data_IF_982275123256
#
_entry.id   IF_982275123256
#
_cell.length_a   1.000
_cell.length_b   1.000
_cell.length_c   1.000
_cell.angle_alpha   90.00
_cell.angle_beta   90.00
_cell.angle_gamma   90.00
#
_symmetry.space_group_name_H-M   'P 1'
#
loop_
_entity.id
_entity.type
_entity.pdbx_description
1 polymer ?
#
# COMPACT_ATOMS: atom_id res chain seq x y z
N UNK A 1 53.63 2.43 -33.73
CA UNK A 1 53.04 1.53 -33.04
C UNK A 1 51.90 2.60 -32.50
N UNK A 2 50.71 2.08 -33.37
CA UNK A 2 49.71 2.92 -32.74
C UNK A 2 49.42 2.93 -31.90
N UNK A 3 48.26 3.51 -30.59
CA UNK A 3 48.26 3.52 -29.68
C UNK A 3 46.53 4.21 -29.61
N UNK A 4 45.61 3.40 -29.98
CA UNK A 4 44.13 4.12 -30.04
C UNK A 4 43.86 4.28 -28.38
N UNK A 5 43.90 5.60 -28.00
CA UNK A 5 42.71 5.84 -26.36
C UNK A 5 41.06 5.76 -27.54
N UNK A 6 40.82 4.66 -26.89
CA UNK A 6 38.89 4.44 -26.67
C UNK A 6 39.00 5.13 -24.97
N UNK A 7 38.43 6.08 -25.50
CA UNK A 7 37.73 6.83 -24.20
C UNK A 7 35.94 6.29 -23.88
N UNK A 8 35.77 6.01 -22.98
CA UNK A 8 34.61 4.90 -22.85
C UNK A 8 33.65 5.81 -21.68
N UNK A 9 32.99 6.97 -22.45
CA UNK A 9 32.33 7.31 -22.20
C UNK A 9 31.35 6.75 -21.40
N UNK A 10 31.47 6.54 -20.06
CA UNK A 10 29.93 6.09 -19.35
C UNK A 10 29.02 6.93 -18.72
N UNK A 11 28.07 6.97 -20.07
CA UNK A 11 26.80 7.81 -19.80
C UNK A 11 25.90 7.49 -18.60
N UNK A 12 26.38 7.84 -17.34
CA UNK A 12 24.90 7.41 -16.21
C UNK A 12 23.95 8.09 -16.38
N UNK A 13 23.14 7.58 -16.73
CA UNK A 13 21.58 7.97 -17.11
C UNK A 13 20.97 7.96 -15.69
N UNK A 14 20.75 8.74 -14.85
CA UNK A 14 19.86 8.33 -13.26
C UNK A 14 18.64 8.27 -13.59
N UNK A 15 18.36 7.31 -13.17
CA UNK A 15 17.10 5.56 -12.75
C UNK A 15 16.66 7.04 -12.27
N UNK A 16 15.24 7.63 -12.22
CA UNK A 16 14.89 8.23 -11.46
C UNK A 16 13.81 7.27 -10.88
N UNK A 17 14.26 6.77 -9.30
CA UNK A 17 13.55 5.50 -9.18
C UNK A 17 12.39 6.14 -8.48
N UNK A 18 11.18 6.13 -9.07
CA UNK A 18 9.91 6.17 -8.75
C UNK A 18 9.78 5.23 -7.57
N UNK A 19 9.62 5.46 -5.74
CA UNK A 19 9.35 4.54 -5.09
C UNK A 19 7.83 3.64 -4.89
N UNK A 20 6.95 4.72 -5.38
CA UNK A 20 5.34 4.14 -6.16
C UNK A 20 5.56 4.30 -7.40
N UNK A 21 4.78 3.55 -8.03
CA UNK A 21 4.21 2.82 -9.17
C UNK A 21 2.92 3.76 -9.43
N UNK A 22 1.85 3.79 -8.15
CA UNK A 22 0.54 4.11 -8.46
C UNK A 22 0.59 5.06 -8.93
N UNK A 23 -0.15 6.07 -9.78
CA UNK A 23 -0.19 7.02 -10.45
C UNK A 23 -1.88 7.46 -10.93
N UNK A 24 -3.01 6.40 -10.47
CA UNK A 24 -4.36 6.67 -10.67
C UNK A 24 -4.74 7.59 -9.93
N UNK A 25 -5.78 8.44 -10.01
CA UNK A 25 -6.80 9.45 -9.63
C UNK A 25 -7.51 8.73 -8.40
N UNK A 26 -7.16 9.38 -7.23
CA UNK A 26 -7.54 8.78 -5.48
C UNK A 26 -9.17 9.34 -5.84
N UNK A 27 -9.99 8.06 -4.85
CA UNK A 27 -11.16 8.75 -4.59
C UNK A 27 -11.09 9.89 -3.11
N UNK A 28 -11.37 10.65 -3.72
CA UNK A 28 -11.46 12.03 -2.40
C UNK A 28 -12.60 12.33 -1.49
N UNK A 29 -13.56 11.37 -1.99
CA UNK A 29 -14.74 11.33 -0.46
C UNK A 29 -14.84 10.18 0.48
N UNK A 30 -15.27 10.44 1.50
CA UNK A 30 -15.67 9.30 2.32
C UNK A 30 -16.66 8.57 1.77
N UNK A 31 -16.80 6.94 2.42
CA UNK A 31 -17.98 6.10 1.39
C UNK A 31 -17.84 5.86 -0.34
N UNK A 32 -17.23 6.46 -0.95
CA UNK A 32 -16.12 6.26 -2.36
C UNK A 32 -15.89 4.85 -2.29
N UNK A 33 -16.55 4.00 -3.32
CA UNK A 33 -16.28 3.04 -3.40
C UNK A 33 -15.45 2.16 -4.59
N UNK A 34 -14.52 1.54 -4.54
CA UNK A 34 -13.45 0.86 -5.47
C UNK A 34 -13.16 -0.65 -5.09
N UNK A 35 -12.43 -0.95 -6.67
CA UNK A 35 -12.24 -2.33 -6.24
C UNK A 35 -11.20 -2.40 -7.78
N UNK A 36 -10.40 -3.65 -6.93
CA UNK A 36 -9.12 -3.60 -8.38
C UNK A 36 -8.19 -4.87 -7.88
N UNK A 37 -7.52 -5.63 -9.25
CA UNK A 37 -6.08 -6.54 -8.63
C UNK A 37 -5.47 -5.92 -7.75
N UNK A 38 -5.10 -6.64 -6.65
CA UNK A 38 -3.80 -5.97 -5.86
C UNK A 38 -2.24 -5.96 -6.81
N UNK A 39 -2.20 -4.96 -7.43
CA UNK A 39 -0.69 -4.85 -8.27
C UNK A 39 0.85 -4.37 -7.83
N UNK A 40 0.39 -3.70 -6.71
CA UNK A 40 1.63 -3.57 -5.69
C UNK A 40 1.78 -3.33 -4.72
N UNK A 41 2.59 -4.00 -3.80
CA UNK A 41 2.19 -3.53 -2.49
C UNK A 41 3.95 -3.08 -1.65
N UNK A 42 4.02 -1.47 -1.39
CA UNK A 42 4.74 -0.85 -0.60
C UNK A 42 5.55 -0.89 0.59
N UNK A 43 4.45 -1.27 1.64
CA UNK A 43 4.53 -1.31 3.02
C UNK A 43 4.05 -2.70 3.74
N UNK A 44 3.73 -2.87 4.77
CA UNK A 44 2.99 -3.77 5.46
C UNK A 44 1.48 -3.37 5.63
N UNK A 45 1.31 -1.90 5.06
CA UNK A 45 -0.48 -1.34 5.34
C UNK A 45 -0.56 -0.58 4.11
N UNK A 46 0.37 -0.56 3.02
CA UNK A 46 -0.15 0.40 1.90
C UNK A 46 0.50 -0.59 0.46
N UNK A 47 -0.59 -0.40 -0.10
CA UNK A 47 -0.75 -1.43 -1.78
C UNK A 47 -1.51 -0.80 -3.30
N UNK A 48 -1.61 -1.05 -3.82
CA UNK A 48 -2.21 -0.66 -4.65
C UNK A 48 -2.88 -1.53 -5.30
N UNK A 49 -4.29 -1.24 -5.92
CA UNK A 49 -5.05 -1.85 -6.49
C UNK A 49 -5.79 -0.76 -7.92
N UNK A 50 -5.85 -1.96 -9.05
CA UNK A 50 -5.89 -1.49 -10.29
C UNK A 50 -6.74 -2.21 -11.03
N UNK A 51 -7.33 -2.55 -12.06
CA UNK A 51 -7.66 -3.32 -13.10
C UNK A 51 -6.88 -3.77 -14.26
N UNK A 52 -5.80 -3.35 -14.52
CA UNK A 52 -4.89 -3.82 -15.37
C UNK A 52 -3.25 -3.35 -14.90
N UNK A 53 -2.11 -3.93 -15.94
CA UNK A 53 -0.90 -3.57 -15.76
C UNK A 53 -0.43 -2.47 -15.75
N UNK A 54 -1.69 -1.48 -16.44
CA UNK A 54 -0.83 0.11 -16.53
C UNK A 54 -1.06 1.15 -15.17
N UNK A 55 0.00 1.19 -14.35
CA UNK A 55 0.11 2.29 -13.21
C UNK A 55 -0.64 3.20 -13.37
N UNK A 56 -1.20 3.83 -14.63
CA UNK A 56 -1.71 5.34 -14.47
C UNK A 56 -3.26 4.96 -14.30
N UNK A 57 -3.28 3.21 -14.06
CA UNK A 57 -4.61 3.14 -13.43
C UNK A 57 -4.61 2.80 -12.18
N UNK A 58 -3.92 2.77 -10.99
CA UNK A 58 -3.85 2.35 -10.04
C UNK A 58 -3.80 2.86 -8.58
N UNK A 59 -4.88 2.72 -7.80
CA UNK A 59 -4.96 3.87 -6.73
C UNK A 59 -4.44 3.45 -4.96
N UNK A 60 -3.52 4.15 -5.06
CA UNK A 60 -2.73 4.03 -3.76
C UNK A 60 -3.27 4.39 -2.74
N UNK A 61 -3.27 2.60 -1.58
CA UNK A 61 -4.19 2.98 -0.53
C UNK A 61 -3.18 2.39 0.32
N UNK A 62 -3.78 3.22 1.55
CA UNK A 62 -3.29 2.72 2.84
C UNK A 62 -4.47 2.69 3.33
N UNK A 63 -4.28 1.03 3.69
CA UNK A 63 -5.14 0.35 4.68
C UNK A 63 -5.37 1.22 6.01
N UNK A 64 -7.17 1.51 6.39
CA UNK A 64 -7.52 2.14 7.22
C UNK A 64 -6.95 1.13 8.77
N UNK A 65 -7.17 -0.22 8.72
CA UNK A 65 -7.96 -0.62 9.64
C UNK A 65 -6.59 -2.09 10.10
N UNK A 66 -5.41 -1.46 9.84
CA UNK A 66 -3.97 -2.34 10.37
C UNK A 66 -2.81 -1.06 10.33
N UNK A 67 -2.48 -0.59 11.42
CA UNK A 67 -1.24 -0.22 11.44
C UNK A 67 0.34 -0.76 11.20
N UNK A 68 1.23 -1.25 9.72
CA UNK A 68 2.12 -1.91 9.97
C UNK A 68 3.41 -0.87 10.74
N UNK A 69 4.52 -1.54 11.69
CA UNK A 69 5.45 -1.70 11.50
C UNK A 69 6.23 -0.71 10.16
N UNK A 70 6.77 0.78 10.63
CA UNK A 70 7.45 1.31 9.68
C UNK A 70 8.57 0.41 8.49
N UNK A 71 8.44 0.66 7.12
CA UNK A 71 9.45 -0.69 6.52
C UNK A 71 10.86 -0.68 7.04
N UNK A 72 11.80 0.45 7.55
CA UNK A 72 12.81 0.34 7.89
C UNK A 72 13.05 0.00 9.22
N UNK A 73 11.99 -0.32 9.69
CA UNK A 73 11.83 -0.71 11.44
C UNK A 73 12.59 -2.69 10.88
N UNK A 74 13.25 -3.34 12.46
CA UNK A 74 13.08 -4.64 12.25
C UNK A 74 12.36 -5.42 11.36
N UNK A 75 10.92 -5.08 11.79
CA UNK A 75 9.75 -5.79 11.74
C UNK A 75 8.86 -5.41 9.97
N UNK A 76 9.22 -4.19 9.59
CA UNK A 76 8.61 -3.55 8.54
C UNK A 76 8.53 -4.37 7.24
N UNK A 77 9.83 -5.08 6.57
CA UNK A 77 9.85 -6.19 5.65
C UNK A 77 9.09 -7.70 6.08
N UNK A 78 8.89 -7.73 7.04
CA UNK A 78 7.92 -8.66 7.89
C UNK A 78 6.50 -8.56 7.60
N UNK A 79 6.15 -7.80 7.66
CA UNK A 79 4.81 -6.93 7.88
C UNK A 79 4.15 -7.03 6.33
N UNK A 80 5.48 -6.17 5.44
CA UNK A 80 5.35 -6.25 3.85
C UNK A 80 5.07 -7.49 3.44
N UNK A 81 6.11 -8.68 3.85
CA UNK A 81 5.96 -9.67 2.95
C UNK A 81 4.39 -10.47 3.13
N UNK A 82 3.87 -10.21 4.60
CA UNK A 82 2.81 -10.90 5.17
C UNK A 82 1.41 -10.35 4.30
N UNK A 83 1.47 -8.69 3.93
CA UNK A 83 0.65 -8.21 2.71
C UNK A 83 0.83 -8.55 1.86
N UNK A 84 1.75 -8.98 1.19
CA UNK A 84 1.97 -9.36 0.12
C UNK A 84 1.44 -10.74 -0.23
N UNK A 85 1.65 -11.60 0.65
CA UNK A 85 1.40 -12.97 0.67
C UNK A 85 -0.06 -12.93 0.85
N UNK A 86 -0.91 -11.82 1.94
CA UNK A 86 -2.24 -12.41 1.53
C UNK A 86 -2.77 -11.62 0.65
N UNK A 87 -2.41 -10.53 -0.08
CA UNK A 87 -3.40 -9.67 -0.94
C UNK A 87 -2.81 -9.77 -2.35
N UNK A 88 -1.39 -9.61 -2.39
CA UNK A 88 -0.80 -9.55 -4.31
C UNK A 88 -1.60 -10.51 -4.83
N UNK A 89 -1.96 -10.12 -6.33
CA UNK A 89 -2.93 -10.46 -7.53
C UNK A 89 -4.51 -11.01 -7.23
N UNK A 90 -4.73 -10.81 -5.88
CA UNK A 90 -6.22 -10.94 -5.62
C UNK A 90 -6.84 -9.90 -5.78
N UNK A 91 -8.57 -9.67 -5.71
CA UNK A 91 -8.88 -8.79 -6.08
C UNK A 91 -9.58 -8.23 -4.41
N UNK A 92 -9.56 -6.89 -4.43
CA UNK A 92 -10.09 -6.39 -2.89
C UNK A 92 -11.09 -5.63 -3.43
N UNK A 93 -12.07 -5.44 -2.55
CA UNK A 93 -13.07 -4.43 -2.53
C UNK A 93 -12.74 -3.38 -1.38
N UNK A 94 -12.62 -1.96 -1.48
CA UNK A 94 -12.30 -0.88 -0.79
C UNK A 94 -13.66 0.17 -0.64
N UNK A 95 -13.48 0.88 0.47
CA UNK A 95 -14.11 2.14 0.59
C UNK A 95 -13.28 2.85 1.40
N UNK A 96 -13.32 3.92 0.61
CA UNK A 96 -12.49 5.67 1.21
C UNK A 96 -13.43 5.79 2.55
N UNK A 97 -12.16 6.07 3.21
CA UNK A 97 -12.89 6.56 4.79
C UNK A 97 -12.02 7.84 5.41
N UNK A 98 -12.72 8.24 6.60
CA UNK A 98 -11.60 9.26 7.28
C UNK A 98 -10.82 8.27 7.82
N UNK A 99 -9.13 8.83 7.99
CA UNK A 99 -8.53 8.84 8.60
C UNK A 99 -8.63 9.63 9.97
N UNK A 100 -7.82 9.26 11.23
CA UNK A 100 -7.41 9.89 12.46
C UNK A 100 -7.52 11.41 11.96
N UNK A 101 -6.79 11.97 11.35
CA UNK A 101 -6.66 13.21 11.10
C UNK A 101 -7.88 13.96 10.68
N UNK A 102 -9.09 13.17 10.36
CA UNK A 102 -10.09 13.28 9.48
C UNK A 102 -10.47 14.17 7.81
N UNK A 103 -9.03 13.63 7.39
CA UNK A 103 -8.86 13.62 5.62
C UNK A 103 -8.79 12.04 5.17
N UNK A 104 -9.64 12.26 3.99
CA UNK A 104 -9.57 11.04 3.09
C UNK A 104 -8.32 10.37 2.63
N UNK A 105 -7.74 11.18 2.20
CA UNK A 105 -6.27 11.40 1.65
C UNK A 105 -5.10 12.08 2.17
N UNK A 106 -3.76 11.03 2.24
CA UNK A 106 -3.10 11.88 2.90
C UNK A 106 -1.32 11.43 2.39
N UNK A 107 -1.14 12.48 1.68
CA UNK A 107 0.32 12.42 0.78
C UNK A 107 -0.06 12.13 -0.63
N UNK A 108 0.06 10.85 -1.05
CA UNK A 108 -0.27 10.36 -2.43
C UNK A 108 -1.02 9.19 -2.40
N UNK A 109 -1.71 8.85 -0.93
CA UNK A 109 -2.75 7.64 -0.51
C UNK A 109 -4.06 7.99 -0.27
N UNK A 110 -4.85 7.00 -0.84
CA UNK A 110 -6.26 7.23 -0.47
C UNK A 110 -6.35 5.76 1.29
N UNK A 111 -6.93 6.80 2.35
CA UNK A 111 -7.28 6.04 3.27
C UNK A 111 -8.57 5.12 3.05
N UNK A 112 -8.27 3.36 2.98
CA UNK A 112 -9.68 3.29 2.56
C UNK A 112 -9.39 1.61 3.74
N UNK A 113 -10.89 1.25 4.31
CA UNK A 113 -11.74 0.08 4.31
C UNK A 113 -11.32 -0.78 3.46
N UNK A 114 -10.66 -2.03 3.27
CA UNK A 114 -10.19 -3.15 2.29
C UNK A 114 -10.68 -4.32 2.65
N UNK A 115 -11.83 -5.44 1.95
CA UNK A 115 -11.94 -6.60 2.26
C UNK A 115 -11.15 -7.31 1.07
N UNK A 116 -10.73 -8.49 1.79
CA UNK A 116 -10.49 -9.86 0.53
C UNK A 116 -11.73 -10.65 1.19
N UNK A 117 -12.42 -11.44 0.53
CA UNK A 117 -13.24 -12.15 0.06
C UNK A 117 -14.59 -11.65 1.06
N UNK A 118 -15.20 -10.67 1.37
CA UNK A 118 -15.54 -9.97 2.62
C UNK A 118 -15.04 -9.66 3.90
N UNK A 119 -13.94 -10.71 4.16
CA UNK A 119 -13.04 -10.48 5.48
C UNK A 119 -12.25 -8.92 5.33
N UNK A 120 -12.15 -8.51 6.54
CA UNK A 120 -11.21 -7.03 6.64
C UNK A 120 -9.83 -7.83 6.45
N UNK A 121 -8.69 -6.77 5.64
CA UNK A 121 -7.72 -6.73 5.23
C UNK A 121 -6.93 -6.66 6.81
N UNK A 122 -6.90 -5.42 7.59
CA UNK A 122 -6.02 -5.61 8.96
C UNK A 122 -6.52 -7.01 9.65
N UNK A 123 -8.13 -7.42 9.69
CA UNK A 123 -8.15 -8.83 10.55
C UNK A 123 -7.69 -9.72 9.98
N UNK A 124 -7.43 -9.93 8.35
CA UNK A 124 -6.52 -11.20 8.24
C UNK A 124 -5.02 -11.03 8.12
N UNK A 125 -4.68 -9.99 8.39
CA UNK A 125 -3.12 -9.70 8.69
C UNK A 125 -2.84 -9.81 9.95
N UNK A 126 -3.95 -9.33 11.49
CA UNK A 126 -3.79 -10.29 12.62
C UNK A 126 -4.10 -11.51 13.04
N UNK A 127 -4.76 -12.05 12.10
CA UNK A 127 -5.08 -13.22 12.49
C UNK A 127 -4.03 -14.50 11.44
N UNK A 128 -3.11 -13.38 10.64
CA UNK A 128 -1.45 -14.54 10.01
C UNK A 128 -0.30 -13.77 11.14
N UNK A 129 -0.64 -13.91 12.21
CA UNK A 129 0.52 -12.81 13.39
C UNK A 129 0.85 -11.87 13.08
N UNK A 130 0.20 -10.72 12.18
CA UNK A 130 0.91 -9.50 12.49
C UNK A 130 0.72 -8.61 13.17
N UNK A 131 1.77 -8.11 13.54
CA UNK A 131 1.89 -7.00 14.60
C UNK A 131 2.00 -6.12 14.21
N UNK A 132 0.77 -4.78 14.49
CA UNK A 132 0.62 -3.56 14.49
C UNK A 132 1.78 -2.57 15.50
N UNK A 133 2.06 -1.78 14.90
CA UNK A 133 3.68 -0.57 15.37
C UNK A 133 4.46 0.36 14.74
N UNK A 134 2.94 1.10 13.39
CA UNK A 134 3.43 2.70 13.32
C UNK A 134 3.15 3.61 14.22
N UNK A 135 3.90 4.67 13.79
CA UNK A 135 3.79 5.56 14.68
C UNK A 135 2.29 6.23 14.75
N UNK A 136 0.97 5.34 14.84
CA UNK A 136 -0.38 5.98 14.88
C UNK A 136 -0.81 5.79 15.80
N UNK A 137 -1.66 6.74 17.05
CA UNK A 137 -2.04 6.12 18.06
C UNK A 137 -3.20 5.40 18.08
N UNK A 138 -3.27 4.34 18.82
CA UNK A 138 -4.13 3.16 18.88
C UNK A 138 -6.13 3.56 18.56
N UNK A 139 -6.37 2.60 17.89
CA UNK A 139 -8.04 3.25 17.26
C UNK A 139 -8.76 2.71 18.31
N UNK A 140 -9.85 4.16 18.58
CA UNK A 140 -10.50 3.82 19.77
C UNK A 140 -11.87 3.30 19.71
N UNK A 141 -12.17 3.39 18.22
CA UNK A 141 -13.83 2.70 17.46
C UNK A 141 -14.03 0.83 17.62
N UNK A 142 -13.13 0.30 18.07
CA UNK A 142 -13.22 -1.11 18.33
C UNK A 142 -13.91 -1.73 19.05
N UNK A 143 -15.29 -1.33 19.02
CA UNK A 143 -16.22 -2.46 19.36
C UNK A 143 -15.84 -3.89 18.55
N UNK A 144 -16.20 -4.49 19.30
CA UNK A 144 -16.12 -6.02 18.88
C UNK A 144 -17.58 -6.16 19.04
N UNK A 145 -17.74 -6.53 17.77
CA UNK A 145 -18.96 -6.59 17.60
C UNK A 145 -19.69 -7.87 17.82
N UNK A 146 -19.93 -7.98 19.25
CA UNK A 146 -21.00 -9.42 19.68
C UNK A 146 -21.75 -9.52 19.33
N UNK A 147 -21.63 -10.37 18.04
CA UNK A 147 -23.07 -10.94 17.79
C UNK A 147 -22.76 -12.58 17.44
#
# INVERSE_FOLDING_TARGET
>A
MKWLLIGFALLLCPAVAKADPCEGRLPDRAGQTFSGVVRYVGDGDSLCVGPGADPSTWIEVRLSDFDAPELHSPNGRAARYRLSTLARGRTLNCVAVRGRNGRVIVYDRVIAACRLNGRGVGDLLRAAGGQEGGNQPPRLDRRPNMR
#
